data_IF_831780453370
#
_entry.id   IF_831780453370
#
_cell.length_a   1.000
_cell.length_b   1.000
_cell.length_c   1.000
_cell.angle_alpha   90.00
_cell.angle_beta   90.00
_cell.angle_gamma   90.00
#
_symmetry.space_group_name_H-M   'P 1'
#
loop_
_entity.id
_entity.type
_entity.pdbx_description
1 polymer ?
#
# COMPACT_ATOMS: atom_id res chain seq x y z
N UNK A 1 7.91 18.10 17.10
CA UNK A 1 8.19 17.89 16.29
C UNK A 1 7.53 16.76 15.86
N UNK A 2 6.93 16.23 14.99
CA UNK A 2 6.47 14.86 14.09
C UNK A 2 7.13 14.69 13.03
N UNK A 3 7.80 13.52 12.65
CA UNK A 3 8.10 12.83 11.24
C UNK A 3 7.27 12.16 10.51
N UNK A 4 6.63 13.11 9.35
CA UNK A 4 5.74 11.37 8.42
C UNK A 4 6.84 11.27 7.24
N UNK A 5 6.90 9.89 7.04
CA UNK A 5 7.28 8.80 5.95
C UNK A 5 6.26 8.59 5.11
N UNK A 6 5.98 8.83 3.94
CA UNK A 6 5.47 7.98 2.62
C UNK A 6 6.55 7.26 1.90
N UNK A 7 6.20 5.69 1.77
CA UNK A 7 6.85 4.97 0.68
C UNK A 7 6.07 4.88 -0.21
N UNK A 8 5.89 5.98 -1.30
CA UNK A 8 5.35 5.30 -2.41
C UNK A 8 5.62 4.22 -3.64
N UNK A 9 5.39 4.28 -4.77
CA UNK A 9 5.64 3.31 -5.57
C UNK A 9 7.24 4.04 -6.12
N UNK A 10 7.26 5.51 -6.44
CA UNK A 10 7.70 6.00 -7.72
C UNK A 10 8.51 7.10 -6.54
N UNK A 11 8.49 6.99 -5.69
CA UNK A 11 9.05 8.14 -4.59
C UNK A 11 8.90 7.52 -3.30
N UNK A 12 9.90 8.36 -2.48
CA UNK A 12 9.79 8.38 -0.98
C UNK A 12 9.41 9.87 -0.67
N UNK A 13 7.78 9.93 0.17
CA UNK A 13 7.85 11.74 0.58
C UNK A 13 8.10 11.73 2.14
N UNK A 14 9.25 12.62 2.32
CA UNK A 14 9.14 12.69 3.77
C UNK A 14 8.44 14.35 4.34
N UNK A 15 7.74 14.15 5.27
CA UNK A 15 7.54 16.17 6.18
C UNK A 15 7.77 16.11 7.40
N UNK A 16 8.10 17.08 8.11
CA UNK A 16 8.35 17.54 8.97
C UNK A 16 7.22 18.33 9.25
N UNK A 17 6.64 18.16 10.81
CA UNK A 17 5.13 19.22 11.29
C UNK A 17 5.58 19.25 12.57
N UNK A 18 4.78 20.40 13.38
CA UNK A 18 4.72 21.12 14.34
C UNK A 18 3.36 20.52 14.78
N UNK A 19 3.20 20.99 16.47
CA UNK A 19 1.91 20.03 17.08
C UNK A 19 0.85 20.76 16.70
N UNK A 20 1.00 22.50 15.79
CA UNK A 20 -0.35 22.86 15.39
C UNK A 20 -0.32 22.48 13.71
N UNK A 21 0.44 20.71 13.47
CA UNK A 21 0.39 20.37 12.01
C UNK A 21 0.57 21.63 10.84
N UNK A 22 1.68 22.36 11.19
CA UNK A 22 2.61 22.97 10.07
C UNK A 22 3.15 22.58 9.83
N UNK A 23 3.04 22.36 8.34
CA UNK A 23 4.32 22.12 7.45
C UNK A 23 5.91 22.77 7.65
N UNK A 24 6.60 22.33 8.35
CA UNK A 24 8.49 22.97 8.34
C UNK A 24 9.09 22.48 7.43
N UNK A 25 8.76 21.32 6.97
CA UNK A 25 9.84 21.03 5.78
C UNK A 25 8.82 19.21 4.90
N UNK A 26 9.60 19.58 3.75
CA UNK A 26 9.03 18.46 2.91
C UNK A 26 10.00 18.24 1.57
N UNK A 27 10.17 16.85 1.63
CA UNK A 27 11.23 16.31 0.35
C UNK A 27 10.41 14.91 -0.39
N UNK A 28 10.82 15.03 -1.50
CA UNK A 28 10.08 13.42 -2.19
C UNK A 28 11.48 13.44 -2.99
N UNK A 29 12.08 11.95 -2.62
CA UNK A 29 13.39 11.59 -3.55
C UNK A 29 12.95 10.39 -4.30
N UNK A 30 12.15 10.73 -5.51
CA UNK A 30 12.32 9.64 -6.66
C UNK A 30 13.22 8.52 -6.50
N UNK A 31 12.38 7.30 -7.21
CA UNK A 31 13.55 6.26 -7.61
C UNK A 31 12.44 5.19 -8.47
N UNK A 32 12.81 4.53 -9.35
CA UNK A 32 12.62 3.56 -10.31
C UNK A 32 12.02 2.29 -10.01
N UNK A 33 11.16 1.81 -10.47
CA UNK A 33 10.61 0.70 -10.32
C UNK A 33 11.23 -0.41 -11.45
N UNK A 34 11.59 -1.44 -11.38
CA UNK A 34 12.46 -2.42 -12.21
C UNK A 34 10.93 -3.20 -13.12
N UNK A 35 11.18 -3.35 -14.04
CA UNK A 35 10.23 -3.90 -14.84
C UNK A 35 10.88 -5.12 -15.67
N UNK A 36 11.69 -6.48 -15.32
CA UNK A 36 12.60 -7.20 -15.99
C UNK A 36 11.94 -8.27 -16.70
N UNK A 37 10.46 -8.39 -16.77
CA UNK A 37 9.61 -9.04 -17.43
C UNK A 37 8.40 -8.85 -17.62
N UNK A 38 7.45 -8.62 -19.03
CA UNK A 38 6.66 -8.74 -19.01
C UNK A 38 5.52 -9.23 -17.66
N UNK A 39 4.23 -7.73 -16.76
CA UNK A 39 3.55 -8.33 -15.98
C UNK A 39 4.22 -7.73 -14.98
N UNK A 40 6.17 -8.17 -14.94
CA UNK A 40 6.71 -8.02 -13.50
C UNK A 40 6.74 -6.42 -12.89
N UNK A 41 7.06 -6.46 -12.01
CA UNK A 41 7.34 -4.96 -10.59
C UNK A 41 8.00 -5.17 -9.85
N UNK A 42 9.60 -4.73 -10.03
CA UNK A 42 9.88 -5.01 -8.82
C UNK A 42 10.96 -3.83 -8.06
N UNK A 43 11.37 -3.39 -6.86
CA UNK A 43 12.24 -2.74 -6.40
C UNK A 43 13.11 -3.55 -5.46
N UNK A 44 14.27 -3.01 -5.61
CA UNK A 44 15.76 -3.37 -4.19
C UNK A 44 14.91 -2.65 -3.36
N UNK A 45 14.53 -2.88 -1.97
CA UNK A 45 14.85 -1.93 -0.58
C UNK A 45 15.44 -1.47 -0.63
N UNK A 46 16.98 -1.65 -0.44
CA UNK A 46 17.82 -0.23 -0.41
C UNK A 46 17.73 0.57 -0.81
N UNK A 47 17.30 0.90 -1.98
CA UNK A 47 17.03 2.34 -2.57
C UNK A 47 15.91 3.33 -1.85
N UNK A 48 14.50 2.21 -1.44
CA UNK A 48 14.08 3.02 0.03
C UNK A 48 14.98 3.66 0.83
N UNK A 49 15.51 2.71 1.62
CA UNK A 49 16.37 3.19 2.66
C UNK A 49 17.20 4.42 2.23
N UNK A 50 18.04 4.19 1.14
CA UNK A 50 18.49 5.19 0.81
C UNK A 50 18.21 6.25 0.60
N UNK A 51 16.77 6.29 -0.05
CA UNK A 51 16.00 7.46 -0.40
C UNK A 51 15.86 8.17 0.90
N UNK A 52 15.26 7.35 2.00
CA UNK A 52 15.06 7.29 3.81
C UNK A 52 16.68 8.46 4.02
N UNK A 53 17.83 8.24 4.39
CA UNK A 53 18.90 8.43 4.52
C UNK A 53 18.70 10.05 3.65
N UNK A 54 18.91 10.51 2.36
CA UNK A 54 18.89 11.38 2.06
C UNK A 54 18.21 12.32 2.48
N UNK A 55 16.64 12.05 2.44
CA UNK A 55 15.60 12.68 3.03
C UNK A 55 15.50 13.34 4.62
N UNK A 56 15.83 12.42 4.94
CA UNK A 56 16.42 13.06 6.44
C UNK A 56 18.31 13.38 6.49
N UNK A 57 18.62 13.79 5.70
CA UNK A 57 19.94 14.46 5.84
C UNK A 57 19.50 15.94 5.21
N UNK A 58 18.18 16.28 4.38
CA UNK A 58 18.07 17.36 4.20
C UNK A 58 17.09 18.14 4.93
N UNK A 59 16.30 17.42 6.31
CA UNK A 59 15.73 17.75 6.95
C UNK A 59 16.55 18.45 8.26
N UNK A 60 17.64 17.34 8.83
CA UNK A 60 18.56 18.06 9.18
C UNK A 60 18.80 19.43 8.87
N UNK A 61 18.78 20.04 8.22
CA UNK A 61 19.10 21.30 8.08
C UNK A 61 18.03 22.73 8.79
N UNK A 62 16.95 22.07 9.36
CA UNK A 62 15.99 22.24 10.03
C UNK A 62 16.05 22.28 11.41
N UNK A 63 16.63 23.51 11.96
CA UNK A 63 17.07 23.61 13.17
C UNK A 63 15.42 22.35 14.65
N UNK A 64 14.51 23.02 14.19
CA UNK A 64 13.13 22.23 14.50
C UNK A 64 13.31 20.70 14.36
N UNK A 65 13.90 20.50 13.38
CA UNK A 65 13.97 18.61 13.19
C UNK A 65 14.44 18.18 14.55
N UNK A 66 15.32 18.63 15.20
CA UNK A 66 16.14 18.28 17.04
C UNK A 66 15.30 17.81 17.76
N UNK A 67 13.95 18.34 17.73
CA UNK A 67 12.88 18.14 18.69
C UNK A 67 11.81 17.28 18.15
N UNK A 68 12.45 16.00 17.68
CA UNK A 68 11.57 15.01 16.70
C UNK A 68 11.00 14.25 18.61
N UNK A 69 9.85 14.21 18.56
CA UNK A 69 9.24 13.11 19.45
C UNK A 69 8.98 11.99 19.02
N UNK A 70 7.95 12.24 17.54
CA UNK A 70 7.54 11.36 16.94
C UNK A 70 7.54 10.64 15.15
N UNK A 71 7.38 9.47 14.64
CA UNK A 71 7.78 9.33 13.78
C UNK A 71 6.48 8.24 12.96
N UNK A 72 5.64 8.98 12.25
CA UNK A 72 4.45 7.98 11.47
C UNK A 72 4.98 7.51 9.64
N UNK A 73 4.46 6.22 9.59
CA UNK A 73 4.65 5.95 8.60
C UNK A 73 3.67 5.01 7.91
N UNK A 74 3.56 5.58 6.32
CA UNK A 74 2.86 5.24 5.54
C UNK A 74 3.22 4.57 4.39
N UNK A 75 2.92 3.59 3.72
CA UNK A 75 3.83 3.28 2.15
C UNK A 75 2.79 2.50 1.06
N UNK A 76 3.22 2.24 0.14
CA UNK A 76 2.65 1.12 -0.73
C UNK A 76 2.45 -0.23 -0.14
N UNK A 77 1.05 -0.75 -0.21
CA UNK A 77 1.18 -2.10 0.07
C UNK A 77 1.04 -3.23 -0.45
N UNK A 78 0.74 -4.31 0.28
CA UNK A 78 1.05 -5.64 -0.53
C UNK A 78 2.22 -5.69 -1.00
N UNK A 79 3.35 -5.08 -0.96
CA UNK A 79 5.21 -5.54 -1.13
C UNK A 79 5.68 -6.57 -0.40
N UNK A 80 6.64 -7.43 -0.91
CA UNK A 80 7.17 -8.52 -0.34
C UNK A 80 8.43 -8.79 -0.14
N UNK A 81 8.88 -8.40 0.93
CA UNK A 81 10.01 -7.81 1.31
C UNK A 81 10.56 -9.26 1.96
N UNK A 82 11.57 -10.09 1.62
CA UNK A 82 11.83 -11.64 2.34
C UNK A 82 13.35 -11.36 3.05
N UNK A 83 13.13 -11.62 4.11
CA UNK A 83 14.57 -11.52 4.86
C UNK A 83 14.88 -12.69 5.04
N UNK A 84 16.50 -13.16 5.16
CA UNK A 84 16.92 -14.23 6.09
C UNK A 84 16.89 -14.02 7.36
N UNK A 85 17.34 -15.21 8.30
CA UNK A 85 17.43 -15.07 9.73
C UNK A 85 18.76 -13.63 10.01
N UNK A 86 19.68 -13.37 8.96
CA UNK A 86 20.26 -12.16 9.67
C UNK A 86 19.41 -10.86 9.22
N UNK A 87 18.58 -10.66 8.95
CA UNK A 87 17.80 -9.32 8.15
C UNK A 87 18.46 -9.20 6.88
N UNK A 88 18.88 -9.63 5.78
CA UNK A 88 19.39 -9.75 4.80
C UNK A 88 18.34 -9.92 3.66
N UNK A 89 18.19 -9.04 2.74
CA UNK A 89 17.10 -9.03 2.17
C UNK A 89 17.51 -10.28 0.78
N UNK A 90 16.69 -11.16 0.61
CA UNK A 90 16.82 -12.31 0.10
C UNK A 90 16.39 -12.29 -1.58
N UNK A 91 15.91 -11.40 -1.94
CA UNK A 91 15.46 -10.51 -3.20
C UNK A 91 15.17 -9.40 -3.45
N UNK A 92 14.77 -8.75 -4.22
CA UNK A 92 13.76 -7.37 -4.41
C UNK A 92 12.66 -7.57 -4.90
N UNK A 93 12.18 -6.41 -3.80
CA UNK A 93 10.60 -6.63 -3.87
C UNK A 93 9.82 -6.86 -4.81
N UNK A 94 8.72 -8.03 -4.57
CA UNK A 94 7.79 -8.37 -5.55
C UNK A 94 6.60 -6.87 -5.52
N UNK A 95 6.12 -5.88 -5.92
CA UNK A 95 4.91 -5.25 -5.80
C UNK A 95 4.09 -5.27 -6.36
N UNK A 96 3.05 -4.40 -5.40
CA UNK A 96 1.54 -4.66 -5.78
C UNK A 96 0.79 -4.51 -6.86
N UNK A 97 1.49 -4.14 -8.06
CA UNK A 97 1.05 -3.55 -9.37
C UNK A 97 1.84 -4.89 -10.15
N UNK A 98 2.63 -6.27 -9.79
CA UNK A 98 3.32 -7.30 -10.47
C UNK A 98 1.95 -8.29 -10.68
N UNK A 99 1.89 -8.32 -12.16
CA UNK A 99 0.98 -9.54 -12.41
C UNK A 99 1.72 -11.38 -13.00
N UNK A 100 2.39 -11.48 -12.08
CA UNK A 100 3.08 -12.98 -12.15
C UNK A 100 2.40 -14.42 -11.52
N UNK A 101 2.29 -13.56 -10.65
CA UNK A 101 1.22 -14.55 -9.84
C UNK A 101 -0.02 -15.20 -9.82
N UNK A 102 -0.42 -14.88 -11.67
CA UNK A 102 -2.17 -14.72 -11.31
C UNK A 102 -2.53 -16.30 -11.64
N UNK A 103 -1.40 -17.35 -12.02
CA UNK A 103 -2.10 -19.12 -11.16
C UNK A 103 -2.26 -19.08 -9.64
N UNK A 104 -1.61 -18.70 -9.05
CA UNK A 104 -1.13 -18.84 -7.92
C UNK A 104 -2.44 -17.51 -7.21
N UNK A 105 -3.46 -17.14 -7.68
CA UNK A 105 -4.39 -17.34 -6.94
C UNK A 105 -5.41 -17.54 -6.91
N UNK A 106 -5.76 -18.82 -8.09
CA UNK A 106 -6.51 -19.76 -8.19
C UNK A 106 -5.96 -20.73 -7.32
N UNK A 107 -4.79 -20.88 -6.90
CA UNK A 107 -4.47 -22.48 -6.58
C UNK A 107 -4.62 -21.65 -4.86
N UNK A 108 -4.84 -20.73 -4.68
CA UNK A 108 -4.94 -20.12 -3.27
C UNK A 108 -6.71 -20.47 -2.99
N UNK A 109 -7.26 -19.75 -3.62
CA UNK A 109 -8.41 -20.05 -3.61
C UNK A 109 -9.14 -21.62 -3.54
N UNK A 110 -8.01 -22.72 -4.20
CA UNK A 110 -8.54 -23.78 -3.96
C UNK A 110 -7.91 -24.49 -2.83
N UNK A 111 -6.66 -23.90 -1.90
CA UNK A 111 -6.02 -24.51 -1.47
C UNK A 111 -7.05 -24.10 -0.05
N UNK A 112 -7.16 -22.73 -0.06
CA UNK A 112 -8.32 -22.21 1.23
C UNK A 112 -9.79 -21.37 0.77
N UNK A 113 -10.49 -22.42 0.50
CA UNK A 113 -12.04 -22.70 0.17
C UNK A 113 -12.76 -21.11 1.03
N UNK A 114 -12.47 -21.16 2.23
CA UNK A 114 -12.64 -19.85 3.02
C UNK A 114 -11.78 -18.83 3.29
N UNK A 115 -11.29 -18.86 1.86
CA UNK A 115 -10.22 -17.03 1.83
C UNK A 115 -11.13 -15.97 1.67
N UNK A 116 -12.19 -15.88 0.91
CA UNK A 116 -12.94 -14.57 1.04
C UNK A 116 -13.62 -14.48 2.52
N UNK A 117 -13.76 -15.48 3.36
CA UNK A 117 -14.53 -15.01 4.34
C UNK A 117 -13.85 -14.56 5.40
N UNK A 118 -12.52 -15.29 5.25
CA UNK A 118 -11.12 -14.95 6.08
C UNK A 118 -11.14 -13.51 5.82
N UNK A 119 -10.56 -12.81 4.97
CA UNK A 119 -9.54 -11.64 4.30
C UNK A 119 -10.82 -10.77 4.10
N UNK A 120 -11.84 -11.66 3.50
CA UNK A 120 -12.69 -10.54 3.21
C UNK A 120 -12.73 -9.63 1.35
N UNK A 121 -11.84 -10.51 0.74
CA UNK A 121 -11.00 -10.18 -0.79
C UNK A 121 -10.84 -11.55 -1.50
N UNK A 122 -10.79 -11.15 -2.80
CA UNK A 122 -10.63 -12.19 -3.97
C UNK A 122 -8.73 -11.95 -3.76
N UNK A 123 -8.58 -13.42 -4.11
CA UNK A 123 -7.23 -13.44 -4.47
C UNK A 123 -6.61 -12.83 -5.60
N UNK A 124 -5.48 -11.56 -5.54
CA UNK A 124 -5.19 -10.94 -6.78
C UNK A 124 -3.69 -11.03 -6.87
N UNK A 125 -3.11 -11.02 -8.07
CA UNK A 125 -1.72 -10.94 -8.04
C UNK A 125 -0.97 -10.16 -7.12
N UNK A 126 -1.52 -8.91 -7.25
CA UNK A 126 -0.71 -7.83 -6.57
C UNK A 126 -0.78 -8.08 -4.49
N UNK A 127 -1.72 -8.65 -4.59
CA UNK A 127 -1.78 -8.89 -2.75
C UNK A 127 -0.44 -10.07 -2.24
N UNK A 128 0.10 -10.17 -0.92
CA UNK A 128 1.49 -10.46 -0.90
C UNK A 128 1.53 -12.04 -0.89
N UNK A 129 0.32 -12.74 -0.66
CA UNK A 129 0.37 -14.36 -0.28
C UNK A 129 0.58 -15.03 -1.36
N UNK A 130 -0.30 -14.28 -3.10
CA UNK A 130 -0.21 -15.30 -4.06
C UNK A 130 1.86 -15.34 -4.78
N UNK A 131 2.27 -13.77 -4.51
CA UNK A 131 3.59 -13.65 -4.47
C UNK A 131 4.50 -14.53 -3.82
N UNK A 132 4.34 -15.09 -2.67
CA UNK A 132 4.77 -16.28 -1.55
C UNK A 132 4.66 -17.34 -2.75
N UNK A 133 3.52 -17.82 -2.77
CA UNK A 133 3.15 -19.06 -3.71
C UNK A 133 4.29 -19.33 -5.03
N UNK A 134 4.30 -18.04 -5.91
CA UNK A 134 4.80 -18.29 -7.06
C UNK A 134 6.41 -18.11 -6.23
N UNK A 135 6.84 -17.77 -5.37
CA UNK A 135 8.16 -17.59 -4.89
C UNK A 135 8.08 -19.13 -4.69
N UNK A 136 7.84 -19.52 -4.13
CA UNK A 136 7.97 -21.01 -3.68
C UNK A 136 8.32 -22.19 -4.80
N UNK A 137 7.74 -21.95 -5.82
CA UNK A 137 7.29 -22.50 -6.66
C UNK A 137 8.51 -22.49 -8.08
N UNK A 138 8.94 -21.48 -8.06
CA UNK A 138 9.86 -20.26 -9.21
C UNK A 138 11.40 -20.28 -8.46
N UNK A 139 11.40 -19.90 -7.13
CA UNK A 139 12.63 -19.74 -6.73
C UNK A 139 12.88 -20.10 -5.13
N UNK A 140 12.50 -21.85 -5.24
CA UNK A 140 12.40 -22.84 -3.89
C UNK A 140 13.79 -22.32 -3.06
N UNK A 141 14.94 -22.16 -3.21
CA UNK A 141 16.39 -21.71 -2.39
C UNK A 141 15.87 -20.37 -2.19
N UNK A 142 15.45 -19.49 -2.33
CA UNK A 142 15.13 -18.09 -1.96
C UNK A 142 13.89 -18.62 -0.61
N UNK A 143 13.12 -18.99 -1.29
CA UNK A 143 11.86 -19.50 -0.34
C UNK A 143 12.38 -20.28 1.14
N UNK A 144 12.86 -20.97 1.31
CA UNK A 144 13.76 -22.04 2.32
C UNK A 144 14.42 -20.91 3.11
N UNK A 145 15.18 -19.96 2.98
CA UNK A 145 15.80 -19.04 3.25
C UNK A 145 15.01 -18.23 4.06
N UNK A 146 13.53 -18.09 3.91
CA UNK A 146 12.97 -16.46 4.72
C UNK A 146 12.70 -17.31 6.11
N UNK A 147 13.14 -16.04 6.38
CA UNK A 147 13.19 -16.43 7.92
C UNK A 147 11.62 -14.85 8.50
N UNK A 148 11.80 -14.42 7.65
CA UNK A 148 10.67 -13.02 8.17
C UNK A 148 10.02 -12.46 6.30
N UNK A 149 8.73 -12.08 6.89
CA UNK A 149 7.97 -11.42 5.73
C UNK A 149 7.93 -10.24 6.43
N UNK A 150 7.83 -9.01 5.85
CA UNK A 150 7.79 -7.50 5.93
C UNK A 150 7.34 -6.90 4.90
N UNK A 151 6.27 -6.10 5.61
CA UNK A 151 5.62 -5.15 4.27
C UNK A 151 6.73 -3.99 3.83
N UNK A 152 6.47 -3.42 2.51
CA UNK A 152 7.95 -1.87 2.33
C UNK A 152 7.83 -1.05 3.51
N UNK A 153 6.44 -0.30 3.76
CA UNK A 153 6.67 0.25 5.22
C UNK A 153 7.71 -0.39 6.41
N UNK A 154 7.25 -1.27 6.53
CA UNK A 154 7.58 -1.99 7.80
C UNK A 154 9.65 -2.43 7.81
N UNK A 155 9.80 -2.58 6.42
CA UNK A 155 11.13 -3.12 6.18
C UNK A 155 11.89 -1.77 6.82
N UNK A 156 11.52 -0.25 6.41
CA UNK A 156 12.14 1.29 6.73
C UNK A 156 11.56 0.91 8.25
N UNK A 157 10.58 0.42 9.20
CA UNK A 157 10.44 0.69 10.28
C UNK A 157 11.56 -0.54 11.40
N UNK A 158 11.48 -1.40 10.48
CA UNK A 158 12.86 -2.40 10.87
C UNK A 158 14.42 -1.90 10.76
N UNK A 159 14.62 -0.78 9.44
CA UNK A 159 15.85 -0.43 9.64
C UNK A 159 16.07 0.61 10.66
N UNK A 160 15.26 1.46 10.90
CA UNK A 160 14.87 2.66 11.85
C UNK A 160 15.05 1.78 13.28
N UNK A 161 14.40 1.24 14.20
CA UNK A 161 14.09 0.41 15.29
C UNK A 161 15.17 -0.61 15.92
N UNK A 162 14.94 -1.49 15.08
CA UNK A 162 15.51 -2.79 14.63
C UNK A 162 14.44 -3.74 14.87
N UNK A 163 12.65 -3.22 14.77
CA UNK A 163 12.04 -3.93 15.41
C UNK A 163 11.08 -4.44 14.12
N UNK A 164 10.99 -6.39 14.32
CA UNK A 164 9.79 -6.39 13.11
C UNK A 164 8.76 -6.40 13.55
N UNK A 165 7.62 -4.78 13.02
CA UNK A 165 6.66 -4.72 13.70
C UNK A 165 5.47 -4.62 12.10
N UNK A 166 4.09 -4.88 11.88
CA UNK A 166 3.54 -4.29 11.28
C UNK A 166 2.30 -4.20 11.87
N UNK A 167 1.21 -3.05 11.09
CA UNK A 167 0.30 -2.53 11.85
C UNK A 167 -1.64 -3.32 11.18
N UNK A 168 -2.51 -3.37 11.51
CA UNK A 168 -2.79 -4.10 11.03
C UNK A 168 -3.98 -3.54 9.43
N UNK A 169 -3.68 -2.37 9.34
CA UNK A 169 -4.25 -1.85 8.28
C UNK A 169 -3.19 -2.41 6.98
N UNK A 170 -2.20 -2.01 6.62
CA UNK A 170 -1.37 -2.88 5.65
C UNK A 170 -1.29 -4.02 5.74
N UNK A 171 -1.07 -4.86 6.89
CA UNK A 171 -1.06 -6.23 7.07
C UNK A 171 -2.61 -6.99 6.53
N UNK A 172 -3.34 -6.62 6.17
CA UNK A 172 -4.77 -6.66 5.89
C UNK A 172 -4.61 -7.49 4.41
N UNK A 173 -3.86 -6.38 3.50
CA UNK A 173 -3.94 -6.48 2.42
C UNK A 173 -2.66 -7.72 1.94
N UNK A 174 -2.31 -8.30 3.27
CA UNK A 174 -1.42 -9.36 2.51
C UNK A 174 -2.20 -10.73 2.13
N UNK A 175 -3.40 -10.77 2.35
CA UNK A 175 -4.42 -12.12 2.50
C UNK A 175 -3.76 -13.32 3.48
N UNK A 176 -2.77 -12.73 4.75
CA UNK A 176 -2.68 -13.89 5.63
C UNK A 176 -3.52 -13.19 6.96
N UNK A 177 -4.21 -12.43 6.65
CA UNK A 177 -5.25 -11.84 8.39
C UNK A 177 -6.60 -12.13 7.95
N UNK A 178 -6.77 -12.71 8.94
CA UNK A 178 -8.47 -12.59 9.61
C UNK A 178 -9.20 -11.21 9.78
N UNK A 179 -9.56 -10.83 8.36
CA UNK A 179 -9.53 -9.24 8.91
C UNK A 179 -10.83 -9.16 9.57
N UNK A 180 -12.00 -9.50 10.01
CA UNK A 180 -12.81 -9.73 10.93
C UNK A 180 -12.16 -9.52 12.07
N UNK A 181 -11.05 -10.67 12.65
CA UNK A 181 -10.21 -10.66 13.80
C UNK A 181 -8.97 -9.98 13.85
N UNK A 182 -8.79 -9.07 13.24
CA UNK A 182 -7.67 -8.47 13.04
C UNK A 182 -6.62 -8.74 14.03
N UNK A 183 -6.18 -10.30 13.43
CA UNK A 183 -5.21 -10.82 13.55
C UNK A 183 -4.53 -12.00 12.38
N UNK A 184 -3.17 -12.38 12.26
CA UNK A 184 -3.07 -13.09 11.45
C UNK A 184 -3.72 -14.70 11.53
N UNK A 185 -3.90 -15.27 10.37
CA UNK A 185 -5.09 -16.40 10.03
C UNK A 185 -3.39 -17.45 9.56
N UNK A 186 -3.50 -18.79 10.87
CA UNK A 186 -2.76 -19.77 10.40
C UNK A 186 -3.69 -20.62 9.13
N UNK A 187 -4.67 -20.64 9.09
CA UNK A 187 -5.08 -21.36 8.04
C UNK A 187 -4.33 -20.78 6.21
N UNK A 188 -4.56 -19.22 6.27
CA UNK A 188 -3.64 -18.21 5.45
C UNK A 188 -2.82 -18.71 5.06
N UNK A 189 -1.91 -18.78 6.23
CA UNK A 189 -0.50 -18.48 6.21
C UNK A 189 0.20 -20.06 5.69
N UNK A 190 -0.53 -20.99 6.09
CA UNK A 190 -0.64 -22.90 5.75
C UNK A 190 -0.60 -22.73 4.47
N UNK A 191 -1.80 -22.43 3.83
CA UNK A 191 -2.36 -22.15 2.84
C UNK A 191 -1.01 -21.63 1.73
N UNK A 192 -0.03 -20.86 2.19
CA UNK A 192 1.25 -20.33 1.70
C UNK A 192 2.62 -21.36 2.14
N UNK A 193 3.01 -22.33 2.43
CA UNK A 193 3.54 -22.81 3.34
C UNK A 193 4.54 -21.79 4.40
N UNK A 194 3.69 -21.04 4.74
CA UNK A 194 4.59 -19.92 6.28
C UNK A 194 3.78 -20.64 7.32
N UNK A 195 4.34 -19.78 8.61
CA UNK A 195 3.65 -19.92 9.91
C UNK A 195 4.09 -18.52 10.53
N UNK A 196 3.35 -18.28 11.86
CA UNK A 196 3.28 -17.02 12.62
C UNK A 196 4.61 -16.97 12.88
N UNK A 197 5.93 -18.06 12.81
CA UNK A 197 7.75 -17.36 12.85
C UNK A 197 7.81 -16.25 11.89
N UNK A 198 7.65 -16.43 10.63
CA UNK A 198 7.78 -15.53 9.81
C UNK A 198 7.26 -14.68 9.65
N UNK A 199 5.93 -14.13 10.51
CA UNK A 199 5.17 -12.67 9.89
C UNK A 199 6.08 -11.56 11.28
N UNK A 200 5.76 -10.33 11.48
CA UNK A 200 5.85 -9.42 12.44
C UNK A 200 4.99 -9.10 13.13
N UNK A 201 5.28 -8.92 14.77
CA UNK A 201 4.04 -8.65 15.11
C UNK A 201 3.21 -7.57 14.83
N UNK A 202 2.01 -7.85 15.47
CA UNK A 202 0.75 -6.69 14.78
C UNK A 202 0.23 -5.86 15.91
N UNK A 203 0.55 -4.58 15.65
CA UNK A 203 -0.08 -3.14 16.19
C UNK A 203 -1.29 -3.17 15.54
N UNK A 204 -1.82 -1.97 16.59
CA UNK A 204 -2.84 -0.58 15.78
C UNK A 204 -2.06 0.21 15.15
N UNK A 205 -2.60 0.97 14.17
CA UNK A 205 -1.86 2.17 13.61
C UNK A 205 -1.45 3.20 14.41
N UNK A 206 -2.30 3.42 15.48
CA UNK A 206 -1.93 4.60 16.25
C UNK A 206 -1.40 3.96 17.35
N UNK A 207 -1.06 2.96 17.44
CA UNK A 207 0.31 2.14 18.67
C UNK A 207 1.26 2.28 19.06
N UNK A 208 1.75 2.09 20.09
CA UNK A 208 3.42 2.41 19.89
C UNK A 208 4.24 1.21 18.47
N UNK A 209 4.61 1.38 17.86
CA UNK A 209 5.02 0.81 16.82
C UNK A 209 7.23 0.24 17.55
N UNK A 210 7.16 0.48 18.08
CA UNK A 210 8.61 0.72 18.55
C UNK A 210 9.23 1.88 18.27
N UNK A 211 10.29 2.39 18.88
CA UNK A 211 10.85 3.69 19.24
C UNK A 211 12.70 3.46 18.03
N UNK A 212 13.14 4.77 17.86
CA UNK A 212 14.54 5.10 16.83
C UNK A 212 15.42 4.46 17.74
N UNK A 213 16.09 3.70 17.11
CA UNK A 213 17.13 2.60 17.67
C UNK A 213 18.45 3.81 18.07
N UNK A 214 18.93 3.21 19.28
CA UNK A 214 19.52 4.07 20.01
C UNK A 214 21.13 4.55 18.62
N UNK A 215 21.50 3.68 17.91
CA UNK A 215 22.17 3.91 16.79
C UNK A 215 21.83 5.35 15.93
N UNK A 216 20.57 5.29 15.26
CA UNK A 216 19.91 5.53 14.61
C UNK A 216 19.66 7.30 15.37
N UNK A 217 19.21 7.22 16.17
CA UNK A 217 19.03 8.48 17.29
C UNK A 217 20.37 9.43 17.31
N UNK A 218 21.81 8.51 17.67
CA UNK A 218 22.97 9.51 17.27
C UNK A 218 23.52 9.60 15.92
N UNK A 219 23.26 9.33 15.28
CA UNK A 219 23.56 9.49 13.50
C UNK A 219 22.13 10.49 13.33
N UNK A 220 21.53 10.42 13.80
CA UNK A 220 20.27 11.69 13.81
C UNK A 220 20.76 13.20 14.54
N UNK A 221 21.67 12.60 15.22
CA UNK A 221 22.06 13.88 16.11
C UNK A 221 20.33 14.30 17.21
N UNK A 222 19.75 13.71 17.57
CA UNK A 222 18.93 13.26 18.53
C UNK A 222 18.93 13.66 20.24
N UNK A 223 18.62 13.92 20.74
CA UNK A 223 18.86 13.93 22.44
C UNK A 223 17.88 12.33 22.79
N UNK A 224 17.25 12.42 22.71
CA UNK A 224 16.08 11.12 22.88
C UNK A 224 15.41 10.20 21.47
N UNK A 225 15.03 9.01 21.66
CA UNK A 225 14.92 8.39 21.19
C UNK A 225 12.85 8.84 20.56
N UNK A 226 13.01 9.06 19.38
CA UNK A 226 11.27 9.53 18.58
C UNK A 226 10.50 7.95 18.92
N UNK A 227 9.45 8.00 19.22
CA UNK A 227 8.20 7.03 19.31
C UNK A 227 7.94 6.83 17.94
N UNK A 228 8.00 5.81 17.23
CA UNK A 228 7.60 5.31 15.98
C UNK A 228 6.07 4.25 16.01
N UNK A 229 5.00 5.22 15.82
CA UNK A 229 3.53 5.06 15.40
C UNK A 229 3.59 3.40 15.14
N UNK A 230 2.58 3.25 15.06
CA UNK A 230 1.95 1.23 14.14
C UNK A 230 2.33 2.23 12.67
N UNK A 231 1.71 2.76 12.34
CA UNK A 231 1.85 3.63 10.79
C UNK A 231 0.41 2.62 10.21
N UNK A 232 0.04 2.87 9.00
CA UNK A 232 -0.53 2.32 7.90
C UNK A 232 -0.14 1.70 6.68
N UNK A 233 -1.04 1.32 5.78
CA UNK A 233 -1.06 1.23 4.36
C UNK A 233 -1.28 2.82 4.03
N UNK A 234 -1.35 3.00 2.55
CA UNK A 234 -1.26 4.35 2.27
C UNK A 234 -2.90 5.14 1.73
N UNK A 235 -3.68 4.36 1.92
CA UNK A 235 -4.80 4.65 2.15
C UNK A 235 -5.44 4.73 3.10
N UNK A 236 -5.48 4.03 4.09
CA UNK A 236 -6.00 4.10 5.40
C UNK A 236 -4.74 5.19 5.95
N UNK A 237 -3.48 5.93 5.80
CA UNK A 237 -3.09 6.69 6.36
C UNK A 237 -3.22 8.10 5.42
N UNK A 238 -4.04 7.90 4.26
CA UNK A 238 -4.65 8.91 3.66
C UNK A 238 -5.92 9.36 4.54
N UNK A 239 -6.71 8.50 4.36
CA UNK A 239 -8.07 8.47 5.10
C UNK A 239 -7.83 9.14 6.34
N UNK A 240 -6.55 9.20 7.34
CA UNK A 240 -6.93 9.62 8.23
C UNK A 240 -6.27 11.41 7.97
N UNK A 241 -5.25 11.54 6.98
CA UNK A 241 -5.10 12.73 6.40
C UNK A 241 -5.94 14.33 6.60
N UNK A 242 -6.82 13.14 5.60
CA UNK A 242 -8.17 14.13 5.52
C UNK A 242 -9.39 13.83 6.70
N UNK A 243 -9.20 13.61 7.89
CA UNK A 243 -10.25 13.33 8.67
C UNK A 243 -11.59 12.17 8.36
N UNK A 244 -10.94 11.26 7.43
CA UNK A 244 -11.83 10.30 7.09
C UNK A 244 -11.81 9.29 8.39
N UNK A 245 -12.08 8.91 9.43
CA UNK A 245 -12.08 8.24 10.26
C UNK A 245 -13.04 7.42 10.99
N UNK A 246 -14.30 8.27 10.69
CA UNK A 246 -15.47 8.16 11.52
C UNK A 246 -16.12 6.99 10.94
N UNK A 247 -16.63 6.45 11.23
CA UNK A 247 -17.72 5.59 9.98
C UNK A 247 -18.92 6.12 9.15
N UNK A 248 -18.48 5.90 8.24
CA UNK A 248 -19.25 6.76 7.27
C UNK A 248 -18.97 7.64 6.57
N UNK A 249 -17.85 8.01 6.64
CA UNK A 249 -17.08 8.98 6.60
C UNK A 249 -16.39 8.18 4.82
N UNK A 250 -16.16 8.82 4.13
CA UNK A 250 -16.04 8.23 2.47
C UNK A 250 -15.12 9.71 1.81
N UNK A 251 -14.31 9.24 0.83
CA UNK A 251 -13.55 9.82 -0.04
C UNK A 251 -13.21 9.27 -1.18
N UNK A 252 -13.28 10.13 -2.29
CA UNK A 252 -12.67 9.52 -3.48
C UNK A 252 -11.87 10.26 -4.05
N UNK A 253 -10.31 9.49 -4.99
CA UNK A 253 -9.17 9.43 -5.15
C UNK A 253 -9.47 9.65 -6.41
N UNK A 254 -9.37 10.82 -7.07
CA UNK A 254 -8.91 10.65 -8.45
C UNK A 254 -7.80 10.96 -9.25
N UNK A 255 -6.76 9.72 -9.31
CA UNK A 255 -5.51 9.75 -10.14
C UNK A 255 -5.71 9.17 -10.96
N UNK A 256 -4.20 8.58 -11.71
CA UNK A 256 -4.47 7.15 -12.98
C UNK A 256 -5.10 6.71 -12.71
N UNK A 257 -5.77 6.27 -11.98
CA UNK A 257 -6.59 4.91 -11.39
C UNK A 257 -7.26 6.03 -10.59
N UNK A 258 -9.07 5.13 -10.06
CA UNK A 258 -9.55 5.98 -9.08
C UNK A 258 -10.06 4.95 -8.18
N UNK A 259 -9.99 5.95 -6.35
CA UNK A 259 -10.52 4.65 -5.09
C UNK A 259 -11.78 5.87 -4.84
N UNK A 260 -12.42 4.35 -4.51
CA UNK A 260 -13.46 5.11 -3.39
C UNK A 260 -13.39 4.61 -2.22
N UNK A 261 -13.14 5.32 -0.87
CA UNK A 261 -13.08 4.67 0.42
C UNK A 261 -13.85 4.70 0.69
N UNK A 262 -14.56 3.85 2.31
CA UNK A 262 -15.69 4.39 3.05
C UNK A 262 -15.15 3.50 4.28
N UNK A 263 -15.16 4.25 5.39
CA UNK A 263 -14.16 3.94 7.06
C UNK A 263 -16.20 3.11 7.45
N UNK A 264 -16.25 1.74 7.75
CA UNK A 264 -17.33 1.23 8.45
C UNK A 264 -16.81 0.70 9.96
N UNK A 265 -18.22 0.43 10.24
CA UNK A 265 -17.61 0.22 11.79
C UNK A 265 -17.09 -1.60 12.45
N UNK A 266 -17.88 -2.12 11.50
CA UNK A 266 -17.56 -3.49 11.56
C UNK A 266 -16.68 -3.92 9.82
N UNK A 267 -16.26 -5.00 9.96
CA UNK A 267 -16.25 -6.02 9.39
C UNK A 267 -17.33 -6.02 7.93
N UNK A 268 -17.01 -5.80 7.18
CA UNK A 268 -18.17 -5.82 5.44
C UNK A 268 -17.61 -5.97 4.19
N UNK A 269 -17.59 -7.58 4.20
CA UNK A 269 -16.72 -8.33 3.01
C UNK A 269 -17.78 -8.31 2.00
N UNK A 270 -17.24 -7.39 0.92
CA UNK A 270 -18.28 -8.22 0.01
C UNK A 270 -17.17 -8.13 -1.53
N UNK A 271 -16.59 -9.30 -1.56
CA UNK A 271 -15.39 -9.37 -2.38
C UNK A 271 -16.07 -10.13 -3.93
N UNK A 272 -17.50 -10.86 -3.70
CA UNK A 272 -17.80 -10.79 -4.91
C UNK A 272 -18.31 -9.71 -6.02
N UNK A 273 -18.61 -8.44 -5.55
CA UNK A 273 -18.31 -7.30 -6.06
C UNK A 273 -17.49 -6.64 -6.52
N UNK A 274 -16.18 -7.53 -6.35
CA UNK A 274 -14.74 -6.89 -6.49
C UNK A 274 -14.51 -5.85 -5.46
N UNK A 275 -14.94 -5.95 -4.36
CA UNK A 275 -15.23 -4.52 -3.17
C UNK A 275 -13.91 -4.92 -2.05
N UNK A 276 -12.88 -4.22 -2.03
CA UNK A 276 -11.79 -4.45 -0.84
C UNK A 276 -12.37 -4.59 0.39
N UNK A 277 -11.87 -5.16 1.69
CA UNK A 277 -12.67 -5.04 3.08
C UNK A 277 -10.86 -5.15 3.53
N UNK A 278 -10.46 -3.99 3.97
CA UNK A 278 -9.67 -4.12 4.84
C UNK A 278 -9.71 -3.37 6.69
N UNK A 279 -8.71 -4.08 7.67
CA UNK A 279 -8.90 -2.78 8.95
C UNK A 279 -8.50 -1.95 8.46
N UNK A 280 -8.65 -0.79 8.98
CA UNK A 280 -8.69 0.59 9.25
C UNK A 280 -7.08 1.06 9.97
N UNK A 281 -6.44 1.55 9.83
CA UNK A 281 -5.48 1.79 11.03
C UNK A 281 -5.91 2.57 12.11
N UNK A 282 -7.11 2.75 12.66
CA UNK A 282 -7.84 3.36 13.71
C UNK A 282 -8.20 2.24 14.04
N UNK A 283 -8.21 1.83 15.18
CA UNK A 283 -8.68 0.84 16.33
C UNK A 283 -10.21 0.38 15.97
N UNK A 284 -10.01 -1.01 16.15
CA UNK A 284 -12.07 -1.13 16.17
C UNK A 284 -13.48 -1.07 14.96
N UNK A 285 -12.02 -0.31 13.64
CA UNK A 285 -12.16 0.09 12.68
C UNK A 285 -12.24 -0.62 11.13
N UNK A 286 -13.34 -0.83 10.10
CA UNK A 286 -12.39 -0.89 9.19
C UNK A 286 -12.82 0.07 7.40
N UNK A 287 -12.20 -0.26 6.86
CA UNK A 287 -12.85 0.05 5.74
C UNK A 287 -13.26 -0.61 4.19
N UNK A 288 -13.94 -0.23 3.50
CA UNK A 288 -13.81 -0.56 1.79
C UNK A 288 -13.36 -0.25 1.00
N UNK A 289 -13.22 -0.47 0.00
CA UNK A 289 -12.38 0.28 -1.32
C UNK A 289 -13.30 -0.45 -2.58
N UNK A 290 -14.26 0.47 -3.64
CA UNK A 290 -14.03 0.61 -4.55
C UNK A 290 -12.38 0.85 -5.72
N UNK A 291 -12.04 0.02 -6.72
CA UNK A 291 -10.80 0.79 -7.25
C UNK A 291 -10.84 0.40 -8.64
N UNK A 292 -11.51 1.53 -9.66
CA UNK A 292 -11.21 1.44 -10.78
C UNK A 292 -9.95 1.87 -11.53
N UNK A 293 -9.38 1.01 -12.95
CA UNK A 293 -7.92 0.82 -12.69
C UNK A 293 -7.66 2.13 -13.73
N UNK A 294 -8.88 2.65 -14.92
CA UNK A 294 -8.10 3.59 -15.33
C UNK A 294 -9.81 5.06 -15.46
N UNK A 295 -8.84 5.58 -14.43
CA UNK A 295 -9.62 7.11 -13.85
C UNK A 295 -9.14 8.40 -14.78
N UNK A 296 -8.19 9.06 -14.43
CA UNK A 296 -7.78 10.54 -15.32
C UNK A 296 -6.86 9.99 -16.35
N UNK A 297 -6.65 8.53 -16.18
CA UNK A 297 -5.55 8.34 -17.35
C UNK A 297 -6.60 8.19 -18.68
N UNK A 298 -8.21 8.03 -18.70
CA UNK A 298 -8.85 8.39 -19.29
C UNK A 298 -8.70 9.45 -20.28
N UNK A 299 -9.00 10.08 -19.48
CA UNK A 299 -8.72 12.01 -20.07
C UNK A 299 -6.80 12.25 -21.16
N UNK A 300 -6.49 11.51 -20.31
CA UNK A 300 -5.24 11.33 -21.14
C UNK A 300 -5.01 10.74 -22.42
N UNK A 301 -5.83 9.63 -22.11
CA UNK A 301 -5.78 8.96 -23.43
C UNK A 301 -6.73 9.60 -24.49
N UNK A 302 -7.83 10.32 -24.13
CA UNK A 302 -8.28 10.56 -24.87
C UNK A 302 -7.55 12.39 -25.56
N UNK A 303 -6.68 12.49 -24.68
CA UNK A 303 -5.92 13.79 -25.83
C UNK A 303 -5.16 13.25 -26.57
N UNK A 304 -4.38 12.23 -26.38
CA UNK A 304 -3.58 11.31 -26.86
C UNK A 304 -4.75 10.74 -28.54
N UNK A 305 -5.58 10.29 -28.64
CA UNK A 305 -6.36 10.09 -29.58
C UNK A 305 -6.85 11.29 -30.56
N UNK A 306 -7.11 12.18 -29.22
CA UNK A 306 -8.06 13.74 -30.24
C UNK A 306 -6.31 14.55 -30.79
N UNK A 307 -5.30 13.90 -29.99
CA UNK A 307 -4.22 15.22 -30.56
C UNK A 307 -4.76 16.89 -29.67
N UNK A 308 -5.09 16.51 -28.70
CA UNK A 308 -5.83 17.90 -27.99
C UNK A 308 -5.18 17.57 -26.82
N UNK A 309 -4.77 18.75 -26.09
CA UNK A 309 -4.58 18.94 -24.97
C UNK A 309 -5.66 18.80 -23.81
N UNK A 310 -5.63 18.32 -22.89
CA UNK A 310 -6.52 17.88 -21.48
C UNK A 310 -6.77 19.32 -21.24
N UNK A 311 -6.72 20.31 -20.63
CA UNK A 311 -7.06 21.62 -20.80
C UNK A 311 -7.98 22.00 -21.93
N UNK A 312 -7.59 21.92 -22.85
CA UNK A 312 -8.64 22.38 -24.18
C UNK A 312 -9.94 21.76 -24.04
N UNK A 313 -9.65 20.43 -23.76
CA UNK A 313 -11.16 19.55 -23.68
C UNK A 313 -11.44 19.49 -22.82
N UNK A 314 -11.11 20.17 -21.37
CA UNK A 314 -12.17 20.33 -20.37
C UNK A 314 -12.26 21.88 -20.21
N UNK A 315 -12.10 22.97 -21.23
CA UNK A 315 -12.05 24.19 -20.71
C UNK A 315 -13.34 24.63 -20.89
N UNK A 316 -14.22 24.15 -21.45
CA UNK A 316 -15.85 24.36 -21.76
C UNK A 316 -16.71 23.67 -21.32
N UNK A 317 -16.14 22.55 -20.41
CA UNK A 317 -16.83 21.55 -19.96
C UNK A 317 -18.21 22.72 -19.08
N UNK A 318 -17.74 23.60 -18.40
CA UNK A 318 -19.07 24.00 -17.37
C UNK A 318 -20.26 24.43 -18.03
N UNK A 319 -20.51 24.73 -19.47
CA UNK A 319 -21.13 25.43 -20.37
C UNK A 319 -21.54 24.23 -21.20
N UNK A 320 -21.06 23.59 -21.22
CA UNK A 320 -21.69 22.10 -21.68
C UNK A 320 -22.55 20.54 -21.19
N UNK A 321 -22.56 20.72 -20.26
CA UNK A 321 -22.62 20.12 -19.16
C UNK A 321 -24.25 19.98 -18.89
N UNK A 322 -25.32 20.31 -19.68
CA UNK A 322 -26.96 20.42 -19.33
C UNK A 322 -27.35 19.21 -19.08
N UNK A 323 -26.89 18.01 -19.34
CA UNK A 323 -27.69 16.62 -19.40
C UNK A 323 -26.54 15.76 -19.91
N UNK A 324 -26.56 14.22 -20.09
CA UNK A 324 -25.65 12.89 -20.17
C UNK A 324 -26.23 12.80 -21.90
N UNK A 325 -24.74 12.83 -22.76
CA UNK A 325 -25.02 12.41 -23.97
C UNK A 325 -25.28 11.02 -24.46
N UNK A 326 -25.61 10.88 -25.79
CA UNK A 326 -26.32 9.70 -25.87
C UNK A 326 -24.87 8.45 -26.00
N UNK A 327 -23.70 9.04 -26.06
CA UNK A 327 -22.82 8.24 -26.05
C UNK A 327 -22.14 7.83 -24.70
N UNK A 328 -22.06 6.19 -24.82
CA UNK A 328 -21.29 5.77 -23.40
C UNK A 328 -19.91 5.58 -23.37
N UNK A 329 -19.53 5.76 -22.94
CA UNK A 329 -17.49 5.11 -22.64
C UNK A 329 -17.39 4.42 -21.46
N UNK A 330 -16.59 3.01 -21.67
CA UNK A 330 -16.65 2.07 -20.74
C UNK A 330 -14.93 2.36 -20.55
N UNK A 331 -14.53 2.82 -19.62
CA UNK A 331 -13.34 3.46 -19.14
C UNK A 331 -12.28 1.82 -18.97
N UNK A 332 -12.32 0.93 -19.83
CA UNK A 332 -11.57 -0.32 -19.31
C UNK A 332 -10.43 -0.32 -19.79
N UNK A 333 -9.23 0.56 -19.92
CA UNK A 333 -8.18 0.80 -20.64
C UNK A 333 -7.10 -0.52 -20.70
N UNK A 334 -6.77 -0.58 -18.69
CA UNK A 334 -6.68 -1.46 -18.63
C UNK A 334 -6.86 -2.65 -18.16
N UNK A 335 -7.65 -3.00 -17.96
CA UNK A 335 -8.71 -4.01 -17.46
C UNK A 335 -9.87 -3.54 -16.08
N UNK A 336 -10.81 -3.95 -15.49
CA UNK A 336 -11.34 -3.56 -14.13
C UNK A 336 -11.22 -4.49 -13.36
N UNK A 337 -11.34 -3.59 -11.87
CA UNK A 337 -11.11 -4.44 -10.57
C UNK A 337 -12.67 -4.29 -10.13
N UNK A 338 -13.20 -3.16 -9.83
CA UNK A 338 -14.64 -2.70 -9.09
C UNK A 338 -15.64 -1.98 -10.16
N UNK A 339 -16.78 -2.58 -9.90
CA UNK A 339 -17.77 -4.40 -9.61
C UNK A 339 -17.29 -5.55 -10.30
N UNK A 340 -16.57 -4.84 -11.45
CA UNK A 340 -16.46 -5.95 -12.75
C UNK A 340 -14.82 -7.33 -12.60
N UNK A 341 -14.19 -6.91 -11.93
CA UNK A 341 -13.16 -7.64 -11.72
C UNK A 341 -12.75 -8.33 -12.97
N UNK A 342 -12.57 -8.16 -13.93
CA UNK A 342 -12.34 -9.05 -15.26
C UNK A 342 -11.01 -7.92 -15.82
N UNK A 343 -9.81 -8.84 -15.26
CA UNK A 343 -8.25 -7.72 -15.50
C UNK A 343 -8.27 -8.01 -17.48
N UNK A 344 -8.74 -8.56 -18.07
CA UNK A 344 -8.52 -8.27 -19.63
C UNK A 344 -9.60 -7.82 -20.26
N UNK A 345 -10.67 -7.14 -19.63
CA UNK A 345 -11.71 -6.14 -19.88
C UNK A 345 -10.91 -5.45 -20.93
N UNK A 346 -11.75 -4.25 -22.20
CA UNK A 346 -11.09 -3.60 -22.56
C UNK A 346 -12.57 -2.48 -23.06
N UNK A 347 -11.60 -0.84 -23.08
CA UNK A 347 -12.41 0.25 -23.56
C UNK A 347 -13.52 0.15 -24.40
N UNK A 348 -14.35 0.31 -24.42
CA UNK A 348 -15.13 0.91 -26.04
C UNK A 348 -16.14 2.46 -25.69
N UNK A 349 -16.42 2.60 -27.29
CA UNK A 349 -17.51 3.45 -27.03
C UNK A 349 -19.11 2.95 -27.89
N UNK A 350 -19.68 2.83 -26.75
CA UNK A 350 -21.38 2.73 -27.34
C UNK A 350 -22.24 3.83 -27.79
N UNK A 351 -22.80 3.85 -28.88
CA UNK A 351 -23.46 4.61 -29.21
C UNK A 351 -25.14 4.49 -29.58
#
# INVERSE_FOLDING_TARGET
MYLGIDLGTSALKVILIDEDQNQLGEISIPFEVSRPQPLWSEQDPDLWWKALIKAIQFLKTKKSFYDLKGIGLSGQMHGAVLLDKNGKILRPAILWNDGRSGKECEELEEKEPDLKSITGNLAMPGFTAPKLLWTLKNEPEVFKKIHKVLLPKDFLRYKLSGEMISDRSDSAGTLWMDTAKRKWSERMLSATNLSLDQMPRLVEGSDEGGALSPKMTREWGLSSPPVIAGGAGDNAAGAVGIGAVQPGNAFLSLGTSGVFFVVNPKFLPSPEQGAHAFCHCIPDSWHQMGVILSASSCLSWLSGVLNQKESDLTEKLETLLFKPGNLTFLPYLSGERTPITIPMLKGFFLV
#
